data_IF_121141300444
#
_entry.id   IF_121141300444
#
_cell.length_a   1.000
_cell.length_b   1.000
_cell.length_c   1.000
_cell.angle_alpha   90.00
_cell.angle_beta   90.00
_cell.angle_gamma   90.00
#
_symmetry.space_group_name_H-M   'P 1'
#
loop_
_entity.id
_entity.type
_entity.pdbx_description
1 polymer ?
#
# COMPACT_ATOMS: atom_id res chain seq x y z
N UNK A 1 12.86 46.87 -27.29
CA UNK A 1 13.00 45.57 -26.52
C UNK A 1 12.20 45.44 -25.68
N UNK A 2 10.71 44.89 -26.03
CA UNK A 2 9.61 44.45 -25.50
C UNK A 2 10.03 43.96 -23.58
N UNK A 3 9.46 44.22 -22.60
CA UNK A 3 9.89 44.33 -21.40
C UNK A 3 9.32 42.95 -21.09
N UNK A 4 10.28 41.79 -20.65
CA UNK A 4 9.85 40.71 -20.23
C UNK A 4 8.46 40.69 -19.38
N UNK A 5 7.02 40.16 -19.23
CA UNK A 5 6.52 40.55 -17.84
C UNK A 5 6.99 39.98 -17.13
N UNK A 6 6.48 39.62 -15.97
CA UNK A 6 6.67 39.39 -14.63
C UNK A 6 5.42 38.13 -14.16
N UNK A 7 5.95 37.26 -14.07
CA UNK A 7 4.94 35.67 -13.39
C UNK A 7 3.74 36.73 -13.16
N UNK A 8 2.16 35.93 -13.72
CA UNK A 8 0.53 36.01 -13.09
C UNK A 8 0.64 35.91 -11.39
N UNK A 9 0.55 36.28 -10.71
CA UNK A 9 0.01 36.65 -9.38
C UNK A 9 -0.01 34.83 -8.69
N UNK A 10 0.67 34.26 -7.55
CA UNK A 10 0.24 33.21 -7.27
C UNK A 10 -1.15 33.09 -6.71
N UNK A 11 -2.13 32.07 -7.56
CA UNK A 11 -3.08 31.43 -6.77
C UNK A 11 -3.77 30.97 -5.89
N UNK A 12 -4.26 31.15 -4.47
CA UNK A 12 -4.48 30.40 -3.46
C UNK A 12 -5.86 29.54 -4.16
N UNK A 13 -6.59 29.34 -4.62
CA UNK A 13 -7.77 28.66 -5.38
C UNK A 13 -7.35 27.22 -6.27
N UNK A 14 -8.18 26.24 -5.77
CA UNK A 14 -7.91 25.20 -6.28
C UNK A 14 -6.40 24.00 -5.66
N UNK A 15 -5.91 23.67 -6.76
CA UNK A 15 -4.81 22.68 -6.32
C UNK A 15 -3.66 23.84 -5.48
N UNK A 16 -3.74 24.14 -4.56
CA UNK A 16 -2.02 25.31 -4.26
C UNK A 16 -0.74 24.61 -4.11
N UNK A 17 -0.67 23.38 -4.41
CA UNK A 17 0.49 22.94 -4.39
C UNK A 17 0.91 22.99 -5.66
N UNK A 18 0.45 22.18 -6.94
CA UNK A 18 0.89 22.47 -7.88
C UNK A 18 0.91 24.37 -8.89
N UNK A 19 -0.32 24.87 -8.51
CA UNK A 19 0.01 26.08 -8.62
C UNK A 19 1.03 27.11 -8.24
N UNK A 20 1.57 26.68 -7.08
CA UNK A 20 3.25 26.52 -6.14
C UNK A 20 4.28 26.26 -7.77
N UNK A 21 4.20 24.78 -7.73
CA UNK A 21 5.29 24.26 -8.38
C UNK A 21 5.33 25.28 -9.49
N UNK A 22 4.30 25.32 -10.40
CA UNK A 22 4.37 26.00 -12.02
C UNK A 22 4.35 27.46 -11.68
N UNK A 23 4.01 28.25 -10.47
CA UNK A 23 4.74 29.68 -10.14
C UNK A 23 6.41 29.68 -10.22
N UNK A 24 6.47 28.76 -9.25
CA UNK A 24 8.26 28.84 -8.94
C UNK A 24 8.79 28.63 -10.40
N UNK A 25 8.73 27.58 -11.22
CA UNK A 25 9.00 27.66 -12.21
C UNK A 25 9.34 28.82 -13.36
N UNK A 26 7.90 29.05 -13.39
CA UNK A 26 7.66 30.71 -13.85
C UNK A 26 8.54 31.97 -13.65
N UNK A 27 8.85 31.62 -12.17
CA UNK A 27 9.76 32.82 -11.66
C UNK A 27 10.71 32.53 -11.89
N UNK A 28 11.51 30.80 -11.80
CA UNK A 28 12.71 30.75 -12.22
C UNK A 28 13.31 31.09 -13.70
N UNK A 29 12.58 31.26 -14.79
CA UNK A 29 12.61 31.08 -15.77
C UNK A 29 12.96 32.99 -16.07
N UNK A 30 11.64 34.01 -14.90
CA UNK A 30 12.28 35.16 -15.25
C UNK A 30 13.88 35.46 -14.95
N UNK A 31 13.84 34.97 -13.47
CA UNK A 31 15.14 35.18 -12.80
C UNK A 31 16.15 35.23 -14.38
N UNK A 32 15.84 34.15 -14.37
CA UNK A 32 17.35 34.01 -15.59
C UNK A 32 17.05 34.80 -16.80
N UNK A 33 16.53 35.16 -17.24
CA UNK A 33 16.12 35.95 -18.12
C UNK A 33 16.28 37.61 -17.84
N UNK A 34 16.20 37.93 -17.65
CA UNK A 34 16.28 39.19 -16.26
C UNK A 34 17.61 39.48 -16.01
N UNK A 35 18.22 38.39 -15.27
CA UNK A 35 19.76 38.42 -14.69
C UNK A 35 20.06 38.64 -13.33
N UNK A 36 18.88 38.95 -13.19
CA UNK A 36 18.53 38.58 -11.25
C UNK A 36 19.19 37.54 -10.45
N UNK A 37 19.07 36.18 -11.25
CA UNK A 37 19.96 34.90 -10.53
C UNK A 37 20.93 35.48 -10.20
N UNK A 38 21.88 36.79 -10.72
CA UNK A 38 23.36 36.88 -10.38
C UNK A 38 23.47 38.26 -9.78
N UNK A 39 22.02 38.69 -8.67
CA UNK A 39 21.82 39.94 -7.79
C UNK A 39 22.10 39.29 -6.80
N UNK A 40 22.09 40.00 -5.72
CA UNK A 40 22.19 40.28 -4.17
C UNK A 40 21.07 39.22 -3.88
N UNK A 41 20.83 38.08 -3.17
CA UNK A 41 19.46 37.56 -2.84
C UNK A 41 18.51 38.41 -2.10
N UNK A 42 19.12 39.86 -1.18
CA UNK A 42 17.63 40.73 -0.94
C UNK A 42 17.17 41.44 -1.73
N UNK A 43 17.69 41.52 -2.87
CA UNK A 43 16.77 41.82 -4.39
C UNK A 43 16.28 40.45 -4.82
N UNK A 44 16.25 39.41 -4.77
CA UNK A 44 15.82 38.13 -5.68
C UNK A 44 14.47 38.24 -4.63
N UNK A 45 14.71 37.82 -3.19
CA UNK A 45 13.82 38.10 -2.48
C UNK A 45 12.41 39.40 -2.67
N UNK A 46 12.71 40.36 -2.59
CA UNK A 46 12.14 41.97 -3.00
C UNK A 46 11.26 41.31 -4.07
N UNK A 47 12.58 40.59 -5.06
CA UNK A 47 11.69 40.54 -6.33
C UNK A 47 10.50 39.53 -6.45
N UNK A 48 10.63 38.29 -5.83
CA UNK A 48 9.79 37.54 -5.32
C UNK A 48 8.41 38.05 -4.56
N UNK A 49 8.83 38.42 -3.52
CA UNK A 49 7.59 39.25 -3.29
C UNK A 49 7.02 40.30 -3.69
N UNK A 50 7.30 40.91 -4.67
CA UNK A 50 6.77 41.98 -5.99
C UNK A 50 5.80 41.10 -6.72
N UNK A 51 6.50 40.35 -7.27
CA UNK A 51 5.31 39.12 -7.84
C UNK A 51 4.39 38.19 -7.93
N UNK A 52 4.68 37.69 -6.81
CA UNK A 52 4.42 36.64 -6.13
C UNK A 52 2.71 37.36 -5.96
N UNK A 53 2.63 38.69 -5.65
CA UNK A 53 0.86 39.04 -5.09
C UNK A 53 0.75 39.11 -4.06
N UNK A 54 -0.10 40.47 -3.23
CA UNK A 54 -0.55 40.71 -2.09
C UNK A 54 -0.64 39.54 -1.36
N UNK A 55 -1.75 38.89 -1.92
CA UNK A 55 -2.06 37.46 -1.29
C UNK A 55 -1.41 36.42 -0.46
N UNK A 56 0.01 36.43 -0.77
CA UNK A 56 0.98 35.71 -0.43
C UNK A 56 1.86 36.03 0.25
N UNK A 57 2.07 37.76 0.00
CA UNK A 57 2.81 38.71 0.89
C UNK A 57 2.11 38.35 2.38
N UNK A 58 0.35 38.93 2.20
CA UNK A 58 0.10 38.21 3.82
C UNK A 58 0.24 37.10 4.49
N UNK A 59 0.99 35.77 3.51
CA UNK A 59 1.43 34.64 4.37
C UNK A 59 2.65 35.28 4.34
N UNK A 60 3.30 35.94 3.76
CA UNK A 60 4.59 35.85 4.05
C UNK A 60 4.83 36.69 5.75
N UNK A 61 4.01 37.56 5.70
CA UNK A 61 3.92 38.31 7.22
C UNK A 61 3.82 37.33 7.96
N UNK A 62 3.13 36.26 8.08
CA UNK A 62 3.09 34.92 9.03
C UNK A 62 3.99 34.28 9.31
N UNK A 63 5.39 34.06 8.49
CA UNK A 63 6.41 33.53 8.61
C UNK A 63 7.44 34.07 9.33
N UNK A 64 7.84 32.89 10.41
CA UNK A 64 8.96 32.81 11.37
C UNK A 64 10.00 32.66 10.58
N UNK A 65 11.12 33.47 10.34
CA UNK A 65 12.85 33.19 10.25
C UNK A 65 13.70 34.03 10.83
N UNK A 66 14.94 32.85 11.38
CA UNK A 66 15.72 33.29 12.08
C UNK A 66 16.71 34.43 11.37
N UNK A 67 17.52 34.90 12.11
CA UNK A 67 17.63 36.71 11.87
C UNK A 67 18.27 36.75 10.51
N UNK A 68 18.93 35.63 9.89
CA UNK A 68 19.81 36.09 8.78
C UNK A 68 19.10 35.22 7.76
N UNK A 69 17.89 34.56 7.88
CA UNK A 69 16.87 34.01 6.93
C UNK A 69 15.59 34.78 6.13
N UNK A 70 15.47 35.51 6.33
CA UNK A 70 14.71 36.59 5.74
C UNK A 70 15.18 37.16 4.46
N UNK A 71 16.50 36.93 4.41
CA UNK A 71 16.67 37.87 3.33
C UNK A 71 17.60 36.76 1.95
N UNK A 72 17.15 35.52 2.41
CA UNK A 72 17.43 34.30 1.53
C UNK A 72 16.54 34.15 0.92
N UNK A 73 16.85 33.62 -0.44
CA UNK A 73 15.44 33.14 -1.30
C UNK A 73 15.31 31.78 -0.92
N UNK A 74 16.60 31.07 -0.72
CA UNK A 74 16.18 29.57 -0.87
C UNK A 74 15.88 29.36 0.97
N UNK A 75 15.37 29.89 1.79
CA UNK A 75 14.77 29.67 3.14
C UNK A 75 13.51 30.07 2.81
N UNK A 76 13.26 31.29 2.02
CA UNK A 76 12.01 31.96 1.66
C UNK A 76 10.94 31.06 0.61
N UNK A 77 11.43 30.33 -0.29
CA UNK A 77 11.08 29.59 -1.15
C UNK A 77 10.54 28.70 -0.28
N UNK A 78 11.78 27.87 0.39
CA UNK A 78 11.11 26.70 1.30
C UNK A 78 9.73 27.25 2.15
N UNK A 79 9.49 28.00 2.58
CA UNK A 79 8.44 28.12 3.62
C UNK A 79 6.93 28.38 2.57
N UNK A 80 7.34 29.19 1.33
CA UNK A 80 6.28 29.24 0.46
C UNK A 80 5.78 27.67 0.53
N UNK A 81 6.66 26.83 0.16
CA UNK A 81 6.66 25.53 -0.01
C UNK A 81 6.19 24.74 0.85
N UNK A 82 6.58 24.41 1.87
CA UNK A 82 5.71 24.37 3.54
C UNK A 82 4.49 25.03 3.50
N UNK A 83 4.13 25.90 2.74
CA UNK A 83 2.74 26.63 3.03
C UNK A 83 1.97 25.84 1.97
N UNK A 84 2.56 26.02 0.79
CA UNK A 84 1.91 25.61 -0.15
C UNK A 84 1.40 24.06 -0.43
N UNK A 85 2.55 23.25 0.66
CA UNK A 85 2.25 21.79 0.30
C UNK A 85 2.81 21.02 2.04
N UNK A 86 2.00 21.64 2.66
CA UNK A 86 2.21 21.49 4.05
C UNK A 86 1.99 19.50 3.99
N UNK A 87 2.87 18.66 4.94
CA UNK A 87 3.15 17.27 5.43
C UNK A 87 2.15 16.71 4.96
N UNK A 88 1.40 16.02 4.28
CA UNK A 88 -0.24 15.54 4.04
C UNK A 88 0.40 13.88 4.96
N UNK A 89 -0.35 13.76 5.68
CA UNK A 89 -0.44 12.69 6.16
C UNK A 89 -1.25 11.34 4.94
N UNK A 90 -0.35 10.79 4.69
CA UNK A 90 -0.58 9.34 3.61
C UNK A 90 -2.09 8.50 3.95
N UNK A 91 -2.03 8.37 5.51
CA UNK A 91 -3.21 7.64 5.96
C UNK A 91 -4.63 8.72 5.65
N UNK A 92 -4.24 9.83 5.93
CA UNK A 92 -5.70 10.92 6.49
C UNK A 92 -6.05 10.98 5.06
N UNK A 93 -5.47 11.19 3.87
CA UNK A 93 -5.50 11.53 2.30
C UNK A 93 -6.06 10.35 1.61
N UNK A 94 -5.64 9.20 2.10
CA UNK A 94 -6.11 7.53 1.76
C UNK A 94 -7.67 7.83 2.14
N UNK A 95 -7.94 8.26 3.83
CA UNK A 95 -9.06 8.31 3.81
C UNK A 95 -10.18 9.38 3.62
N UNK A 96 -9.57 9.72 3.02
CA UNK A 96 -10.32 11.35 2.56
C UNK A 96 -10.72 11.20 0.87
N UNK A 97 -9.99 10.25 0.49
CA UNK A 97 -10.13 9.62 -1.00
C UNK A 97 -11.04 8.57 -1.09
N UNK A 98 -11.28 7.49 0.14
CA UNK A 98 -11.86 6.95 0.15
C UNK A 98 -13.36 7.19 0.73
N UNK A 99 -13.66 8.28 1.46
CA UNK A 99 -14.72 8.89 1.59
C UNK A 99 -15.24 10.17 1.10
N UNK A 100 -14.35 10.12 0.03
CA UNK A 100 -15.16 11.23 -0.92
C UNK A 100 -16.34 10.85 -1.59
N UNK A 101 -17.56 11.02 -1.29
CA UNK A 101 -18.53 11.21 -2.16
C UNK A 101 -19.07 11.62 -3.32
N UNK A 102 -19.41 11.34 -4.50
CA UNK A 102 -19.26 12.50 -5.82
C UNK A 102 -21.12 13.12 -5.71
N UNK A 103 -20.61 14.08 -6.17
CA UNK A 103 -22.13 15.10 -6.05
C UNK A 103 -22.57 14.99 -7.20
N UNK A 104 -23.82 14.86 -7.62
CA UNK A 104 -24.81 14.92 -9.10
C UNK A 104 -23.91 15.96 -10.58
N UNK A 105 -23.84 15.24 -11.17
CA UNK A 105 -22.69 15.78 -12.32
C UNK A 105 -21.71 15.51 -12.65
N UNK A 106 -20.51 15.65 -11.69
CA UNK A 106 -19.25 14.69 -12.31
C UNK A 106 -18.96 13.59 -13.04
N UNK A 107 -18.85 13.79 -14.51
CA UNK A 107 -18.27 12.72 -15.68
C UNK A 107 -16.89 12.19 -15.47
N UNK A 108 -16.75 11.74 -13.95
CA UNK A 108 -15.28 11.18 -13.79
C UNK A 108 -15.46 9.41 -12.72
N UNK A 109 -17.22 9.80 -12.85
CA UNK A 109 -17.84 8.34 -11.67
C UNK A 109 -17.39 6.92 -12.27
N UNK A 110 -17.37 6.98 -13.51
CA UNK A 110 -17.61 5.32 -14.09
C UNK A 110 -16.00 5.00 -13.84
N UNK A 111 -14.88 5.74 -14.68
CA UNK A 111 -13.59 5.35 -14.57
C UNK A 111 -13.02 4.81 -13.49
N UNK A 112 -13.21 5.98 -11.82
CA UNK A 112 -12.96 5.72 -10.85
C UNK A 112 -13.49 4.36 -10.39
N UNK A 113 -14.92 4.36 -10.33
CA UNK A 113 -15.70 3.19 -9.78
C UNK A 113 -14.94 1.75 -10.68
N UNK A 114 -14.42 2.24 -12.06
CA UNK A 114 -14.24 0.92 -12.89
C UNK A 114 -13.02 0.32 -12.57
N UNK A 115 -11.59 1.24 -12.00
CA UNK A 115 -10.25 1.13 -11.64
C UNK A 115 -10.27 0.42 -10.81
N UNK A 116 -11.59 0.75 -9.58
CA UNK A 116 -11.73 0.31 -8.06
C UNK A 116 -12.17 -1.19 -8.18
N UNK A 117 -13.19 -1.17 -9.35
CA UNK A 117 -13.45 -2.77 -9.37
C UNK A 117 -12.33 -3.78 -10.17
N UNK A 118 -11.66 -3.14 -11.01
CA UNK A 118 -10.65 -4.32 -11.87
C UNK A 118 -9.30 -4.47 -10.54
N UNK A 119 -8.77 -3.28 -9.95
CA UNK A 119 -7.52 -3.64 -9.06
C UNK A 119 -8.47 -4.12 -7.50
N UNK A 120 -9.74 -4.17 -6.91
CA UNK A 120 -10.08 -4.58 -5.87
C UNK A 120 -10.96 -6.23 -5.91
N UNK A 121 -10.90 -7.07 -7.17
CA UNK A 121 -11.24 -8.15 -7.24
C UNK A 121 -10.57 -8.90 -6.97
N UNK A 122 -10.99 -9.68 -5.93
CA UNK A 122 -10.24 -10.85 -5.31
C UNK A 122 -9.68 -12.28 -6.67
N UNK A 123 -10.75 -12.36 -7.61
CA UNK A 123 -10.70 -13.23 -8.91
C UNK A 123 -9.53 -13.12 -9.98
N UNK A 124 -8.45 -13.45 -9.85
CA UNK A 124 -7.42 -13.29 -10.73
C UNK A 124 -7.61 -13.57 -11.95
N UNK A 125 -8.72 -14.54 -12.57
CA UNK A 125 -8.76 -15.08 -13.72
C UNK A 125 -10.00 -13.56 -14.27
N UNK A 126 -10.57 -13.23 -13.46
CA UNK A 126 -11.61 -12.03 -13.77
C UNK A 126 -11.20 -10.75 -14.10
N UNK A 127 -10.12 -10.91 -13.25
CA UNK A 127 -8.72 -9.33 -13.31
C UNK A 127 -7.98 -9.73 -14.51
N UNK A 128 -7.78 -10.69 -15.08
CA UNK A 128 -7.04 -10.87 -16.18
C UNK A 128 -7.85 -10.61 -17.01
N UNK A 129 -9.11 -10.89 -17.22
CA UNK A 129 -10.12 -11.04 -18.33
C UNK A 129 -10.35 -9.55 -18.52
N UNK A 130 -10.45 -8.70 -17.39
CA UNK A 130 -10.91 -7.29 -17.74
C UNK A 130 -9.85 -6.15 -18.22
N UNK A 131 -8.38 -6.65 -17.52
CA UNK A 131 -7.10 -5.85 -18.40
C UNK A 131 -7.44 -6.06 -19.58
N UNK A 132 -7.65 -7.39 -20.33
CA UNK A 132 -7.49 -7.91 -21.74
C UNK A 132 -8.03 -6.83 -22.40
N UNK A 133 -8.96 -6.00 -22.07
CA UNK A 133 -10.39 -5.09 -23.11
C UNK A 133 -9.65 -3.54 -22.95
N UNK A 134 -9.05 -3.03 -24.09
CA UNK A 134 -8.89 -1.95 -24.51
C UNK A 134 -9.88 -0.82 -24.21
N UNK A 135 -11.08 -1.25 -24.03
CA UNK A 135 -11.99 0.11 -24.20
C UNK A 135 -13.04 -0.39 -23.40
N UNK A 136 -12.43 -0.95 -21.59
CA UNK A 136 -13.47 -1.13 -20.55
C UNK A 136 -13.56 0.25 -20.37
N UNK A 137 -15.55 -0.05 -20.16
CA UNK A 137 -16.32 1.06 -19.46
C UNK A 137 -16.72 0.38 -17.59
N UNK A 138 -17.66 1.03 -16.90
CA UNK A 138 -18.05 0.55 -16.03
C UNK A 138 -18.91 -0.40 -16.39
N UNK A 139 -19.96 -0.08 -17.39
CA UNK A 139 -20.68 -1.21 -17.84
C UNK A 139 -20.03 -2.48 -17.75
N UNK A 140 -19.29 -2.70 -18.82
CA UNK A 140 -18.81 -3.60 -19.23
C UNK A 140 -17.78 -4.64 -18.20
N UNK A 141 -17.52 -3.42 -17.07
CA UNK A 141 -16.77 -4.35 -15.98
C UNK A 141 -17.46 -5.05 -15.08
N UNK A 142 -18.52 -4.26 -14.97
CA UNK A 142 -20.17 -4.46 -13.76
C UNK A 142 -20.46 -6.09 -14.69
N UNK A 143 -20.87 -5.99 -15.81
CA UNK A 143 -21.37 -7.50 -16.64
C UNK A 143 -20.39 -8.36 -16.66
N UNK A 144 -19.58 -8.49 -16.78
CA UNK A 144 -18.27 -9.36 -16.66
C UNK A 144 -17.75 -9.97 -15.33
N UNK A 145 -18.11 -9.40 -14.18
CA UNK A 145 -18.27 -9.56 -12.56
C UNK A 145 -19.52 -10.28 -12.58
N UNK A 146 -20.71 -10.05 -13.22
CA UNK A 146 -21.87 -10.60 -12.22
C UNK A 146 -21.77 -11.75 -13.57
N UNK A 147 -21.28 -11.83 -15.00
CA UNK A 147 -21.25 -13.57 -15.45
C UNK A 147 -20.27 -13.84 -15.19
N UNK A 148 -19.39 -13.67 -14.41
CA UNK A 148 -18.36 -14.50 -14.06
C UNK A 148 -19.00 -14.88 -12.41
N UNK A 149 -20.00 -13.94 -11.78
CA UNK A 149 -20.22 -15.23 -10.52
C UNK A 149 -21.62 -16.08 -11.09
N UNK A 150 -22.10 -15.82 -12.02
CA UNK A 150 -23.39 -16.35 -12.54
C UNK A 150 -23.14 -17.97 -12.98
N UNK A 151 -21.58 -17.79 -13.62
CA UNK A 151 -21.41 -18.75 -14.28
C UNK A 151 -20.70 -19.84 -13.33
N UNK A 152 -19.76 -19.56 -11.90
CA UNK A 152 -19.12 -19.82 -11.15
C UNK A 152 -20.47 -20.65 -10.54
N UNK A 153 -21.66 -20.22 -10.13
CA UNK A 153 -22.60 -20.70 -9.65
C UNK A 153 -23.64 -22.08 -10.61
N UNK A 154 -23.27 -21.89 -11.31
CA UNK A 154 -23.76 -22.54 -12.47
C UNK A 154 -22.91 -23.75 -12.42
N UNK A 155 -21.12 -23.74 -12.82
CA UNK A 155 -20.73 -24.42 -12.77
C UNK A 155 -20.98 -25.84 -11.34
N UNK A 156 -21.12 -24.98 -10.09
CA UNK A 156 -21.37 -25.86 -8.86
C UNK A 156 -22.62 -26.86 -9.42
N UNK A 157 -23.58 -26.05 -9.38
CA UNK A 157 -24.86 -26.36 -9.85
C UNK A 157 -24.45 -28.17 -11.31
N UNK A 158 -24.16 -27.68 -12.10
CA UNK A 158 -23.38 -28.92 -12.91
C UNK A 158 -22.29 -29.31 -12.08
N UNK A 159 -21.51 -29.66 -11.44
CA UNK A 159 -20.95 -30.68 -10.69
C UNK A 159 -21.41 -31.31 -9.70
N UNK A 160 -22.60 -30.71 -9.15
CA UNK A 160 -23.13 -31.34 -8.13
C UNK A 160 -24.34 -32.45 -8.74
N UNK A 161 -25.35 -32.18 -9.46
CA UNK A 161 -25.84 -32.73 -10.51
C UNK A 161 -24.96 -34.00 -11.35
N UNK A 162 -23.69 -33.63 -11.70
CA UNK A 162 -22.99 -34.81 -12.52
C UNK A 162 -22.73 -35.86 -11.31
N UNK A 163 -22.93 -35.17 -10.31
CA UNK A 163 -22.89 -36.43 -8.71
C UNK A 163 -24.12 -37.15 -8.36
N UNK A 164 -25.06 -36.43 -8.70
CA UNK A 164 -26.58 -37.01 -8.61
C UNK A 164 -26.60 -38.32 -9.86
N UNK A 165 -26.57 -37.91 -10.88
CA UNK A 165 -26.91 -38.98 -11.80
C UNK A 165 -25.73 -40.03 -12.10
N UNK A 166 -24.30 -39.81 -11.66
CA UNK A 166 -24.23 -41.37 -11.49
C UNK A 166 -24.23 -41.81 -10.17
N UNK A 167 -25.33 -41.50 -9.22
CA UNK A 167 -25.79 -42.51 -8.30
C UNK A 167 -27.12 -43.54 -8.72
N UNK A 168 -27.29 -43.82 -10.20
CA UNK A 168 -27.89 -44.67 -10.65
C UNK A 168 -27.06 -45.72 -11.29
N UNK A 169 -26.16 -46.61 -10.18
CA UNK A 169 -26.33 -48.07 -10.84
C UNK A 169 -25.22 -48.37 -9.75
N UNK A 170 -26.03 -49.54 -8.83
CA UNK A 170 -25.64 -50.63 -8.54
C UNK A 170 -26.27 -51.34 -7.44
N UNK A 171 -27.47 -51.66 -8.13
CA UNK A 171 -27.97 -52.92 -7.11
C UNK A 171 -27.27 -54.23 -7.37
N UNK A 172 -26.58 -54.08 -6.67
CA UNK A 172 -25.79 -54.86 -6.05
C UNK A 172 -26.12 -55.93 -4.63
N UNK A 173 -26.94 -57.12 -4.83
CA UNK A 173 -27.03 -57.66 -3.26
C UNK A 173 -25.99 -57.62 -2.29
N UNK A 174 -26.17 -56.92 -1.23
CA UNK A 174 -25.53 -57.30 -0.11
C UNK A 174 -25.13 -58.27 0.15
N UNK A 175 -24.02 -58.99 -0.54
CA UNK A 175 -23.57 -60.36 -0.62
C UNK A 175 -22.05 -60.53 0.40
N UNK A 176 -21.95 -60.42 1.61
CA UNK A 176 -20.82 -60.50 2.44
C UNK A 176 -20.15 -61.19 1.78
N UNK A 177 -19.28 -60.85 1.01
CA UNK A 177 -17.99 -61.93 0.56
C UNK A 177 -16.93 -61.43 1.47
N UNK A 178 -16.08 -62.85 1.92
CA UNK A 178 -15.11 -62.98 2.67
C UNK A 178 -13.62 -61.80 2.37
N UNK A 179 -13.12 -61.06 3.28
CA UNK A 179 -12.23 -60.38 3.20
C UNK A 179 -11.31 -61.73 2.70
N UNK A 180 -10.39 -61.19 1.19
CA UNK A 180 -9.27 -61.66 0.86
C UNK A 180 -8.48 -60.60 1.21
N UNK A 181 -7.68 -61.21 2.19
CA UNK A 181 -5.98 -60.48 2.28
C UNK A 181 -5.48 -59.92 1.21
N UNK A 182 -5.45 -59.33 0.69
CA UNK A 182 -4.57 -58.42 -0.04
C UNK A 182 -3.68 -58.11 0.06
N UNK A 183 -2.53 -58.76 -0.04
CA UNK A 183 -1.06 -58.58 0.66
C UNK A 183 -0.77 -57.33 -0.08
N UNK A 184 -0.34 -56.21 0.68
CA UNK A 184 -0.60 -54.92 0.27
C UNK A 184 1.47 -55.08 0.22
N UNK A 185 1.62 -54.76 -1.19
CA UNK A 185 3.61 -54.81 -1.44
C UNK A 185 3.49 -53.57 -0.59
N UNK A 186 4.03 -53.29 0.43
CA UNK A 186 4.15 -52.02 1.53
C UNK A 186 5.48 -51.52 1.14
N UNK A 187 4.95 -50.78 0.28
CA UNK A 187 5.84 -49.38 -0.60
C UNK A 187 6.11 -47.93 0.77
N UNK A 188 6.20 -48.74 1.71
CA UNK A 188 6.64 -48.17 3.15
C UNK A 188 8.18 -47.40 2.38
N UNK A 189 8.75 -46.77 1.27
CA UNK A 189 10.21 -46.64 1.95
C UNK A 189 10.39 -45.82 3.31
N UNK A 190 10.88 -46.46 3.67
CA UNK A 190 11.97 -46.61 4.86
C UNK A 190 12.52 -45.62 4.93
N UNK A 191 12.02 -44.08 5.01
CA UNK A 191 13.08 -42.83 5.34
C UNK A 191 14.21 -43.56 5.77
N UNK A 192 15.41 -43.28 5.36
CA UNK A 192 16.54 -43.36 6.33
C UNK A 192 16.32 -43.23 7.79
N UNK A 193 16.35 -43.77 8.74
CA UNK A 193 16.38 -43.64 10.20
C UNK A 193 17.60 -42.77 10.68
N UNK A 194 16.62 -41.30 10.71
CA UNK A 194 17.46 -40.01 11.24
C UNK A 194 17.43 -38.79 10.19
N UNK A 195 16.61 -39.05 8.91
CA UNK A 195 16.29 -38.25 7.86
C UNK A 195 15.23 -36.59 8.62
N UNK A 196 16.26 -35.49 8.55
CA UNK A 196 15.10 -34.60 8.96
C UNK A 196 14.58 -34.09 7.58
N UNK A 197 13.10 -33.50 8.08
CA UNK A 197 12.53 -32.93 6.74
C UNK A 197 12.21 -31.45 7.09
N UNK A 198 11.80 -30.55 6.11
CA UNK A 198 11.15 -29.18 6.16
C UNK A 198 10.09 -29.44 6.18
N UNK A 199 9.52 -29.08 7.54
CA UNK A 199 8.28 -28.80 8.49
C UNK A 199 7.45 -28.00 7.52
N UNK A 200 6.62 -28.37 6.82
CA UNK A 200 5.52 -27.07 6.50
C UNK A 200 4.40 -26.43 7.39
N UNK A 201 4.80 -26.88 9.04
CA UNK A 201 4.24 -26.58 10.00
C UNK A 201 4.62 -25.09 10.73
N UNK A 202 6.09 -25.33 11.01
CA UNK A 202 7.23 -24.44 11.48
C UNK A 202 8.33 -23.80 10.63
N UNK A 203 8.48 -24.24 9.40
CA UNK A 203 9.33 -23.91 8.55
C UNK A 203 10.86 -24.46 8.58
N UNK A 204 10.97 -25.41 9.65
CA UNK A 204 12.29 -25.83 9.77
C UNK A 204 12.73 -27.80 9.62
N UNK A 205 13.67 -27.43 9.67
CA UNK A 205 14.11 -29.23 9.59
C UNK A 205 13.92 -29.43 11.07
N UNK A 206 13.09 -30.93 10.91
CA UNK A 206 13.40 -31.87 12.01
C UNK A 206 12.68 -33.06 12.06
N UNK A 207 13.08 -34.22 12.77
CA UNK A 207 12.47 -35.25 12.40
C UNK A 207 10.94 -35.70 12.51
N UNK A 208 10.42 -36.47 11.89
CA UNK A 208 8.94 -36.95 12.15
C UNK A 208 8.59 -36.70 13.26
N UNK A 209 7.11 -36.35 13.38
CA UNK A 209 7.12 -36.27 14.76
C UNK A 209 7.17 -35.27 16.53
N UNK A 210 8.45 -34.92 15.61
CA UNK A 210 9.13 -33.68 16.63
C UNK A 210 8.74 -32.38 16.77
N UNK A 211 7.64 -31.91 15.65
CA UNK A 211 7.48 -30.46 15.44
C UNK A 211 6.48 -30.13 16.99
N UNK A 212 7.18 -29.20 18.03
CA UNK A 212 6.78 -28.41 19.16
C UNK A 212 5.00 -27.94 19.35
N UNK A 213 5.19 -27.09 17.71
CA UNK A 213 4.04 -26.31 16.92
C UNK A 213 2.74 -26.97 17.66
N UNK A 214 2.35 -27.41 18.89
CA UNK A 214 1.09 -28.17 19.43
C UNK A 214 0.43 -26.75 19.06
N UNK A 215 -1.05 -27.26 18.14
CA UNK A 215 -1.80 -26.39 18.18
C UNK A 215 -2.85 -26.11 19.48
N UNK A 216 -2.30 -24.81 20.47
CA UNK A 216 -3.43 -24.77 21.51
C UNK A 216 -4.09 -23.53 21.05
N UNK A 217 -5.41 -24.10 20.73
CA UNK A 217 -6.80 -22.27 20.55
C UNK A 217 -6.73 -22.05 21.85
N UNK A 218 -6.10 -20.59 21.85
CA UNK A 218 -6.31 -19.44 22.58
C UNK A 218 -7.56 -18.96 21.96
N UNK A 219 -8.55 -18.78 22.38
CA UNK A 219 -10.05 -18.43 21.98
C UNK A 219 -10.28 -17.05 22.55
N UNK A 220 -9.30 -15.74 22.27
CA UNK A 220 -9.53 -14.55 23.03
C UNK A 220 -9.21 -13.48 21.95
N UNK A 221 -9.92 -12.84 21.88
CA UNK A 221 -9.96 -11.55 20.73
C UNK A 221 -8.82 -10.45 20.87
N UNK A 222 -8.80 -10.03 19.42
CA UNK A 222 -7.62 -8.94 19.53
C UNK A 222 -6.35 -9.14 19.48
N UNK A 223 -5.96 -8.97 17.94
CA UNK A 223 -4.44 -9.23 17.57
C UNK A 223 -3.88 -10.52 16.92
N UNK A 224 -3.95 -10.65 15.42
CA UNK A 224 -3.42 -12.26 15.27
C UNK A 224 -2.15 -12.28 15.17
N UNK A 225 -1.06 -11.84 15.97
CA UNK A 225 0.45 -12.15 16.25
C UNK A 225 0.49 -13.48 16.43
N UNK A 226 1.07 -14.60 15.51
CA UNK A 226 1.46 -15.67 15.78
C UNK A 226 2.77 -15.70 16.21
N UNK A 227 3.06 -15.83 17.23
CA UNK A 227 5.01 -15.61 17.89
C UNK A 227 4.91 -17.33 18.25
N UNK A 228 5.40 -18.09 16.99
CA UNK A 228 6.44 -18.85 16.41
C UNK A 228 7.52 -19.73 17.23
N UNK A 229 7.16 -20.02 18.86
CA UNK A 229 8.38 -20.37 19.88
C UNK A 229 8.76 -22.12 19.02
N UNK A 230 10.09 -22.22 18.67
CA UNK A 230 10.39 -23.78 19.11
C UNK A 230 11.65 -23.65 19.78
N UNK A 231 12.60 -25.10 20.30
CA UNK A 231 13.29 -24.52 20.75
C UNK A 231 14.85 -24.81 21.04
N UNK A 232 14.96 -24.04 19.48
CA UNK A 232 16.12 -23.56 19.55
C UNK A 232 16.22 -22.11 19.16
N UNK A 233 15.29 -21.18 19.80
CA UNK A 233 15.89 -19.99 20.06
C UNK A 233 16.87 -19.55 20.04
N UNK A 234 17.64 -20.05 21.47
CA UNK A 234 18.93 -19.18 21.02
C UNK A 234 19.83 -19.11 20.12
N UNK A 235 20.59 -20.09 19.41
CA UNK A 235 21.29 -20.07 18.25
C UNK A 235 20.89 -19.33 17.19
N UNK A 236 19.35 -19.26 17.10
CA UNK A 236 18.67 -18.50 15.96
C UNK A 236 18.94 -17.12 16.00
N UNK A 237 18.79 -16.40 17.79
CA UNK A 237 18.48 -15.13 18.41
C UNK A 237 19.95 -14.93 18.39
N UNK A 238 21.49 -15.52 18.14
CA UNK A 238 22.68 -15.20 18.17
C UNK A 238 23.25 -14.79 17.14
N UNK A 239 22.60 -15.97 15.50
CA UNK A 239 22.37 -15.25 14.20
C UNK A 239 22.05 -14.25 14.13
N UNK A 240 21.27 -14.07 14.79
CA UNK A 240 20.28 -12.29 14.35
C UNK A 240 20.78 -11.38 15.33
N UNK A 241 21.24 -11.43 16.57
CA UNK A 241 22.17 -10.54 16.93
C UNK A 241 23.20 -10.13 16.45
N UNK A 242 24.27 -10.98 15.55
CA UNK A 242 25.12 -10.84 14.85
C UNK A 242 24.63 -9.74 13.82
N UNK A 243 23.92 -10.09 13.26
CA UNK A 243 23.36 -9.57 11.93
C UNK A 243 22.33 -8.42 11.82
N UNK A 244 21.89 -8.19 13.19
CA UNK A 244 21.30 -6.66 13.85
C UNK A 244 22.19 -5.90 14.42
N UNK A 245 23.60 -6.44 14.86
CA UNK A 245 24.35 -5.14 15.17
C UNK A 245 25.16 -5.01 14.36
N UNK A 246 24.95 -5.48 12.46
CA UNK A 246 25.93 -4.78 11.80
C UNK A 246 24.68 -4.06 10.83
N UNK A 247 23.55 -4.31 10.95
CA UNK A 247 22.82 -3.38 10.83
C UNK A 247 21.67 -2.25 11.39
N UNK A 248 22.32 -1.91 12.91
CA UNK A 248 21.71 -0.85 13.17
C UNK A 248 22.69 -0.10 13.91
N UNK A 249 22.90 1.04 12.96
CA UNK A 249 22.59 2.52 13.39
C UNK A 249 21.23 2.83 13.17
N UNK A 250 20.66 3.13 13.99
CA UNK A 250 19.77 3.79 14.29
C UNK A 250 18.19 3.78 13.63
N UNK A 251 17.34 3.11 14.82
CA UNK A 251 15.94 3.63 14.94
C UNK A 251 15.44 2.81 16.05
N UNK A 252 15.60 2.93 17.50
CA UNK A 252 14.51 2.40 18.39
C UNK A 252 13.75 3.08 19.03
N UNK A 253 12.36 2.83 18.60
CA UNK A 253 11.19 2.61 18.52
C UNK A 253 10.61 2.78 20.34
N UNK A 254 11.34 2.27 21.16
CA UNK A 254 11.06 2.23 22.16
C UNK A 254 11.27 3.12 22.95
N UNK A 255 11.77 4.27 22.61
CA UNK A 255 12.20 5.34 23.43
C UNK A 255 11.46 6.53 23.01
N UNK A 256 10.56 6.12 22.05
CA UNK A 256 9.50 7.23 21.68
C UNK A 256 8.54 7.39 22.39
N UNK A 257 7.87 6.45 22.55
CA UNK A 257 6.87 5.47 23.46
C UNK A 257 6.95 6.62 24.99
N UNK A 258 7.97 5.96 25.61
CA UNK A 258 8.26 6.75 27.38
C UNK A 258 8.63 8.32 27.06
N UNK A 259 8.69 8.59 25.99
CA UNK A 259 8.69 10.27 25.95
C UNK A 259 7.38 11.16 25.98
N UNK A 260 6.60 9.96 24.74
CA UNK A 260 5.03 10.84 25.23
C UNK A 260 4.22 10.95 26.48
N UNK A 261 5.22 9.47 27.47
CA UNK A 261 4.15 9.44 28.68
C UNK A 261 4.59 10.58 29.55
N UNK A 262 5.70 10.95 29.85
CA UNK A 262 6.18 11.73 30.44
C UNK A 262 5.73 13.59 30.28
N UNK A 263 4.98 13.65 29.24
CA UNK A 263 5.05 14.87 29.02
C UNK A 263 3.37 15.95 29.07
N UNK A 264 2.93 14.55 28.94
CA UNK A 264 1.19 15.19 29.87
C UNK A 264 -0.25 15.62 28.50
N UNK A 265 0.41 15.02 27.14
CA UNK A 265 -0.66 15.01 26.32
C UNK A 265 -1.90 13.28 26.47
#
# INVERSE_FOLDING_TARGET
>A
MDQLKPPIALSKEGNVSENWRKWKQKFQFYLDATEFNEKAEKLQCSLLLHCIGEDAVEVFNTFNFLEDEKDQIAPLQLKFEQFCNPIKNQTYERYKFHTCSQSEGENLYDSFVRDRIVCGILSDNVRERLLRIPDLTLAKSIDICRASEVSKQQLKSITEDEKTVHAIRKDYKSGHKPRVKHQYKDSRKDNPKGQKYDCKKCGMQHLPRSCQLTEKRVTSAKSRIILRRCANAEEYMLLKKKATAETNYTLDVSKIRRKVKILGW
#
